data_IF_791641126267
#
_entry.id   IF_791641126267
#
_cell.length_a   1.000
_cell.length_b   1.000
_cell.length_c   1.000
_cell.angle_alpha   90.00
_cell.angle_beta   90.00
_cell.angle_gamma   90.00
#
_symmetry.space_group_name_H-M   'P 1'
#
loop_
_entity.id
_entity.type
_entity.pdbx_description
1 polymer ?
#
# COMPACT_ATOMS: atom_id res chain seq x y z
N UNK A 1 -1.58 36.44 -13.35
CA UNK A 1 -2.26 35.71 -11.50
C UNK A 1 -3.72 35.44 -12.41
N UNK A 2 -4.03 34.24 -12.84
CA UNK A 2 -5.50 34.22 -13.35
C UNK A 2 -5.90 32.79 -12.28
N UNK A 3 -7.39 32.89 -12.24
CA UNK A 3 -7.53 31.79 -10.99
C UNK A 3 -7.95 30.55 -11.56
N UNK A 4 -7.90 29.27 -11.32
CA UNK A 4 -7.99 28.15 -11.55
C UNK A 4 -9.00 28.13 -11.21
N UNK A 5 -10.35 27.52 -11.88
CA UNK A 5 -11.45 26.99 -12.30
C UNK A 5 -11.65 25.67 -11.23
N UNK A 6 -13.06 25.43 -11.07
CA UNK A 6 -12.99 24.24 -10.08
C UNK A 6 -13.73 23.14 -11.11
N UNK A 7 -12.07 22.33 -11.95
CA UNK A 7 -12.51 21.37 -12.64
C UNK A 7 -11.31 20.05 -11.96
N UNK A 8 -10.80 20.07 -10.86
CA UNK A 8 -10.32 18.18 -10.58
C UNK A 8 -11.03 17.34 -9.91
N UNK A 9 -11.89 16.81 -10.30
CA UNK A 9 -12.63 15.36 -10.04
C UNK A 9 -11.51 15.20 -10.22
N UNK A 10 -10.40 14.53 -9.49
CA UNK A 10 -9.65 13.94 -9.24
C UNK A 10 -9.94 12.74 -8.29
N UNK A 11 -10.34 11.35 -9.55
CA UNK A 11 -10.33 9.87 -9.07
C UNK A 11 -10.44 9.64 -7.72
N UNK A 12 -12.13 9.57 -7.36
CA UNK A 12 -12.42 9.33 -5.72
C UNK A 12 -11.68 7.62 -5.48
N UNK A 13 -10.77 8.11 -4.76
CA UNK A 13 -9.93 7.05 -3.69
C UNK A 13 -10.74 7.15 -2.60
N UNK A 14 -11.72 5.84 -2.65
CA UNK A 14 -12.80 5.74 -1.77
C UNK A 14 -12.05 5.58 -0.47
N UNK A 15 -12.73 6.55 0.62
CA UNK A 15 -11.99 6.84 1.57
C UNK A 15 -11.54 5.66 2.51
N UNK A 16 -10.58 5.49 2.96
CA UNK A 16 -10.73 4.04 4.20
C UNK A 16 -11.52 4.10 5.36
N UNK A 17 -12.38 5.02 5.60
CA UNK A 17 -13.64 5.25 6.43
C UNK A 17 -14.95 5.06 5.66
N UNK A 18 -15.20 5.85 4.52
CA UNK A 18 -16.28 5.26 3.57
C UNK A 18 -16.56 4.01 3.55
N UNK A 19 -15.11 3.58 2.63
CA UNK A 19 -15.38 2.23 2.24
C UNK A 19 -15.45 0.77 4.02
N UNK A 20 -15.53 1.64 4.84
CA UNK A 20 -15.91 0.89 6.28
C UNK A 20 -16.91 1.16 6.42
N UNK A 21 -17.60 2.12 6.63
CA UNK A 21 -18.67 2.11 7.11
C UNK A 21 -20.16 1.81 5.74
N UNK A 22 -19.73 1.60 4.72
CA UNK A 22 -20.88 1.21 3.92
C UNK A 22 -21.14 -0.63 3.78
N UNK A 23 -19.95 -1.12 4.76
CA UNK A 23 -20.34 -2.62 5.24
C UNK A 23 -20.64 -2.69 6.58
N UNK A 24 -20.83 -1.64 7.25
CA UNK A 24 -21.36 -1.27 8.65
C UNK A 24 -20.16 -1.34 9.58
N UNK A 25 -18.84 -1.28 8.98
CA UNK A 25 -17.92 -1.44 10.07
C UNK A 25 -17.62 -0.10 10.57
N UNK A 26 -16.94 0.00 11.58
CA UNK A 26 -16.55 0.99 12.06
C UNK A 26 -14.89 1.78 11.48
N UNK A 27 -14.43 2.84 11.53
CA UNK A 27 -13.48 3.19 10.97
C UNK A 27 -12.44 3.43 12.70
N UNK A 28 -11.34 2.77 12.47
CA UNK A 28 -10.26 2.79 13.73
C UNK A 28 -8.77 2.80 13.74
N UNK A 29 -8.21 3.13 14.24
CA UNK A 29 -6.85 3.22 14.07
C UNK A 29 -5.92 2.66 15.43
N UNK A 30 -5.09 2.41 15.23
CA UNK A 30 -4.01 1.54 16.76
C UNK A 30 -3.66 2.38 17.77
N UNK A 31 -3.95 3.66 17.27
CA UNK A 31 -3.67 4.91 18.13
C UNK A 31 -4.85 4.86 19.36
N UNK A 32 -5.55 4.32 18.98
CA UNK A 32 -6.69 4.23 19.95
C UNK A 32 -6.33 2.97 20.85
N UNK A 33 -7.64 3.20 22.17
CA UNK A 33 -7.41 2.07 23.05
C UNK A 33 -7.31 0.75 22.69
N UNK A 34 -6.57 -0.20 22.63
CA UNK A 34 -6.52 -1.33 22.30
C UNK A 34 -6.23 -2.21 23.34
N UNK A 35 -6.33 -3.89 22.92
CA UNK A 35 -5.76 -5.53 23.86
C UNK A 35 -4.93 -5.15 23.44
N UNK A 36 -3.60 -5.53 24.61
CA UNK A 36 -2.29 -5.54 24.20
C UNK A 36 -1.56 -7.37 24.56
N UNK A 37 -0.89 -7.64 23.51
CA UNK A 37 -0.40 -9.11 23.45
C UNK A 37 1.18 -8.67 24.22
N UNK A 38 1.15 -9.83 25.27
CA UNK A 38 2.59 -10.11 25.99
C UNK A 38 2.86 -11.31 26.00
N UNK A 39 3.91 -11.89 26.09
CA UNK A 39 4.37 -13.13 26.44
C UNK A 39 4.32 -13.57 27.97
N UNK A 40 3.78 -14.98 28.24
CA UNK A 40 4.11 -15.11 29.30
C UNK A 40 4.64 -16.81 29.71
N UNK A 41 5.94 -17.41 29.07
CA UNK A 41 6.90 -18.76 29.66
C UNK A 41 6.10 -18.72 27.58
N UNK A 42 5.49 -20.10 27.12
CA UNK A 42 5.24 -20.55 26.11
C UNK A 42 3.40 -20.39 25.83
N UNK A 43 3.34 -19.77 25.93
CA UNK A 43 1.58 -18.68 26.09
C UNK A 43 1.35 -17.16 26.09
N UNK A 44 0.81 -16.87 25.23
CA UNK A 44 0.20 -15.53 25.46
C UNK A 44 -1.00 -14.94 25.94
N UNK A 45 -0.85 -14.00 26.53
CA UNK A 45 -1.09 -13.33 27.85
C UNK A 45 -1.93 -11.24 27.17
N UNK A 46 -2.96 -11.37 27.21
CA UNK A 46 -3.79 -10.11 26.85
C UNK A 46 -4.28 -9.21 27.65
N UNK A 47 -3.76 -8.42 27.62
CA UNK A 47 -4.42 -7.08 28.73
C UNK A 47 -5.06 -6.01 27.80
N UNK A 48 -6.68 -5.44 28.47
CA UNK A 48 -7.31 -4.67 27.74
C UNK A 48 -6.57 -3.07 27.79
N UNK A 49 -7.05 -1.94 27.57
CA UNK A 49 -6.37 -0.96 27.64
C UNK A 49 -6.36 -0.11 29.44
N UNK A 50 -7.11 -0.65 29.98
CA UNK A 50 -6.53 -0.49 31.51
C UNK A 50 -5.79 -0.97 32.17
N UNK A 51 -5.11 -2.33 31.53
CA UNK A 51 -3.90 -3.18 32.21
C UNK A 51 -4.67 -4.59 32.74
N UNK A 52 -5.72 -4.91 32.44
CA UNK A 52 -6.60 -5.49 33.12
C UNK A 52 -6.61 -7.06 32.25
N UNK A 53 -6.63 -8.23 33.08
CA UNK A 53 -6.20 -9.46 32.03
C UNK A 53 -7.29 -9.77 31.61
N UNK A 54 -7.29 -9.94 30.21
CA UNK A 54 -8.79 -10.42 29.45
C UNK A 54 -8.89 -11.89 29.41
N UNK A 55 -9.93 -12.09 29.95
CA UNK A 55 -10.38 -13.29 30.82
C UNK A 55 -11.82 -14.13 29.78
N UNK A 56 -12.62 -12.86 29.21
CA UNK A 56 -14.06 -13.05 28.59
C UNK A 56 -13.60 -14.12 27.30
N UNK A 57 -14.04 -15.18 27.52
CA UNK A 57 -14.19 -16.51 26.33
C UNK A 57 -14.09 -15.67 25.10
N UNK A 58 -15.35 -15.41 24.66
CA UNK A 58 -16.18 -14.62 23.57
C UNK A 58 -14.61 -13.58 22.98
N UNK A 59 -14.30 -12.82 23.76
CA UNK A 59 -12.91 -12.03 23.29
C UNK A 59 -11.42 -13.06 22.75
N UNK A 60 -11.26 -13.68 23.70
CA UNK A 60 -10.56 -14.83 23.50
C UNK A 60 -10.53 -15.49 22.34
N UNK A 61 -11.55 -16.39 22.06
CA UNK A 61 -12.10 -16.84 20.85
C UNK A 61 -11.88 -15.99 19.45
N UNK A 62 -12.31 -14.73 19.47
CA UNK A 62 -12.09 -13.67 18.80
C UNK A 62 -10.49 -13.52 17.87
N UNK A 63 -9.72 -13.46 18.91
CA UNK A 63 -8.46 -12.91 19.24
C UNK A 63 -7.64 -14.22 18.36
N UNK A 64 -8.09 -15.70 18.80
CA UNK A 64 -7.60 -16.59 18.47
C UNK A 64 -7.71 -16.69 16.43
N UNK A 65 -9.02 -16.38 16.15
CA UNK A 65 -9.35 -16.64 14.64
C UNK A 65 -8.69 -14.95 14.17
N UNK A 66 -8.16 -14.06 14.48
CA UNK A 66 -7.03 -13.40 14.10
C UNK A 66 -5.90 -14.40 13.31
N UNK A 67 -5.41 -14.93 13.68
CA UNK A 67 -4.27 -16.03 13.77
C UNK A 67 -3.28 -14.79 13.43
N UNK A 68 -2.93 -14.01 14.51
CA UNK A 68 -1.99 -13.29 14.68
C UNK A 68 -0.79 -13.87 14.74
N UNK A 69 0.54 -13.71 14.04
CA UNK A 69 1.63 -14.45 13.91
C UNK A 69 2.38 -14.31 15.58
N UNK A 70 2.90 -15.41 15.78
CA UNK A 70 3.47 -15.63 17.43
C UNK A 70 5.14 -14.60 17.14
N UNK A 71 5.65 -14.02 16.15
CA UNK A 71 6.34 -13.40 16.19
C UNK A 71 6.54 -12.39 16.08
N UNK A 72 5.10 -11.64 15.94
CA UNK A 72 4.87 -10.17 16.02
C UNK A 72 4.97 -9.51 17.31
N UNK A 73 5.44 -8.70 17.14
CA UNK A 73 5.98 -7.66 18.29
C UNK A 73 4.89 -6.60 18.39
N UNK A 74 4.58 -5.75 19.63
CA UNK A 74 4.33 -4.42 19.53
C UNK A 74 2.64 -5.01 19.08
N UNK A 75 2.60 -5.91 19.19
CA UNK A 75 1.03 -5.91 18.91
C UNK A 75 -0.43 -5.52 19.59
N UNK A 76 -1.23 -4.57 18.85
CA UNK A 76 -2.47 -4.02 18.97
C UNK A 76 -3.41 -5.33 18.74
N UNK A 77 -4.69 -5.09 19.27
CA UNK A 77 -6.35 -5.83 19.04
C UNK A 77 -7.18 -4.84 19.00
N UNK A 78 -7.50 -4.87 17.88
CA UNK A 78 -9.26 -3.92 18.44
C UNK A 78 -10.07 -4.15 19.27
N UNK A 79 -10.65 -3.65 20.17
CA UNK A 79 -12.02 -3.69 21.32
C UNK A 79 -12.97 -4.13 20.84
N UNK A 80 -13.10 -3.51 19.60
CA UNK A 80 -14.78 -3.82 18.68
C UNK A 80 -14.79 -4.42 17.81
N UNK A 81 -15.87 -5.85 17.88
CA UNK A 81 -15.32 -6.34 16.41
C UNK A 81 -15.85 -6.13 15.30
N UNK A 82 -16.85 -5.11 15.27
CA UNK A 82 -17.00 -4.70 13.77
C UNK A 82 -15.91 -3.09 13.27
N UNK A 83 -14.60 -3.36 13.78
CA UNK A 83 -13.44 -2.54 13.77
C UNK A 83 -13.01 -3.13 12.22
N UNK A 84 -12.63 -1.81 11.15
CA UNK A 84 -12.33 -2.05 9.78
C UNK A 84 -11.01 -3.09 9.99
N UNK A 85 -10.05 -2.47 11.02
CA UNK A 85 -8.71 -2.81 11.55
C UNK A 85 -8.84 -3.93 12.70
N UNK A 86 -8.66 -5.12 12.41
CA UNK A 86 -8.82 -5.98 13.74
C UNK A 86 -7.58 -6.07 14.79
N UNK A 87 -6.22 -6.39 13.99
CA UNK A 87 -5.12 -6.08 15.22
C UNK A 87 -3.71 -5.75 13.95
N UNK A 88 -3.11 -5.11 14.80
CA UNK A 88 -2.12 -4.68 14.09
C UNK A 88 -0.60 -5.10 15.08
N UNK A 89 0.36 -5.48 14.24
CA UNK A 89 1.84 -5.21 15.39
C UNK A 89 2.93 -5.57 13.77
N UNK A 90 4.03 -5.75 14.53
CA UNK A 90 5.33 -5.95 13.98
C UNK A 90 6.00 -6.69 13.55
N UNK A 91 6.35 -7.20 12.37
CA UNK A 91 7.45 -8.41 11.82
C UNK A 91 8.37 -8.95 12.55
N UNK A 92 9.44 -9.65 12.04
CA UNK A 92 10.84 -9.57 12.43
C UNK A 92 11.96 -8.35 11.79
N UNK A 93 11.08 -8.01 10.89
CA UNK A 93 12.11 -6.91 10.26
C UNK A 93 11.83 -5.74 10.63
N UNK A 94 10.44 -5.54 11.91
CA UNK A 94 9.96 -4.13 12.54
C UNK A 94 8.93 -3.48 11.77
N UNK A 95 8.33 -4.14 10.51
CA UNK A 95 7.79 -3.61 10.07
C UNK A 95 6.12 -3.86 10.09
N UNK A 96 5.21 -2.58 10.25
CA UNK A 96 3.92 -2.95 10.37
C UNK A 96 3.15 -3.54 9.49
N UNK A 97 2.51 -4.90 9.57
CA UNK A 97 1.47 -5.84 9.34
C UNK A 97 0.09 -4.76 10.42
N UNK A 98 -0.48 -5.63 9.15
CA UNK A 98 -2.46 -5.63 9.53
C UNK A 98 -2.99 -6.99 9.27
N UNK A 99 -3.67 -6.41 9.90
CA UNK A 99 -4.92 -7.66 9.99
C UNK A 99 -6.55 -6.92 9.97
N UNK A 100 -7.16 -7.16 8.45
CA UNK A 100 -8.54 -6.27 8.47
C UNK A 100 -9.76 -7.68 8.84
N UNK A 101 -10.51 -6.84 9.24
CA UNK A 101 -12.15 -7.72 8.94
C UNK A 101 -12.45 -8.01 7.94
N UNK A 102 -12.98 -9.49 7.72
CA UNK A 102 -13.24 -10.40 6.52
C UNK A 102 -13.82 -9.28 5.60
N UNK A 103 -15.27 -8.67 6.31
CA UNK A 103 -16.24 -8.12 5.11
C UNK A 103 -15.47 -6.59 5.18
N UNK A 104 -14.28 -5.67 5.21
CA UNK A 104 -13.35 -4.80 4.83
C UNK A 104 -12.42 -5.34 3.81
N UNK A 105 -11.87 -6.27 4.11
CA UNK A 105 -10.83 -6.95 3.10
C UNK A 105 -11.87 -7.43 1.63
N UNK A 106 -13.01 -8.28 1.82
CA UNK A 106 -13.60 -8.20 0.17
C UNK A 106 -14.25 -6.88 -0.64
N UNK A 107 -14.58 -6.15 0.07
CA UNK A 107 -15.32 -4.32 -0.62
C UNK A 107 -13.51 -3.92 -1.64
N UNK A 108 -12.11 -4.08 -0.30
CA UNK A 108 -11.38 -3.46 -0.91
C UNK A 108 -11.17 -4.31 -2.01
N UNK A 109 -11.20 -5.66 -1.96
CA UNK A 109 -10.52 -6.54 -3.16
C UNK A 109 -11.91 -6.39 -4.04
N UNK A 110 -13.24 -5.94 -4.26
CA UNK A 110 -14.46 -5.67 -5.03
C UNK A 110 -14.12 -4.03 -5.93
N UNK A 111 -13.23 -3.28 -5.00
CA UNK A 111 -13.40 -2.25 -5.56
C UNK A 111 -11.88 -1.74 -6.37
N UNK A 112 -11.13 -2.76 -6.08
CA UNK A 112 -10.01 -2.68 -7.31
C UNK A 112 -10.64 -3.28 -8.55
N UNK A 113 -11.87 -3.66 -8.70
CA UNK A 113 -12.06 -4.21 -10.04
C UNK A 113 -12.53 -3.47 -10.84
N UNK A 114 -13.44 -2.22 -10.00
CA UNK A 114 -13.96 -1.11 -10.67
C UNK A 114 -12.87 0.01 -11.32
N UNK A 115 -12.15 0.35 -10.23
CA UNK A 115 -11.03 0.84 -10.39
C UNK A 115 -10.58 0.97 -11.42
N UNK A 116 -10.02 -0.52 -12.15
CA UNK A 116 -9.81 -1.35 -13.30
C UNK A 116 -9.97 -0.47 -14.42
N UNK A 117 -11.35 -0.59 -14.68
CA UNK A 117 -12.29 -0.08 -15.42
C UNK A 117 -11.91 0.89 -15.94
N UNK A 118 -11.76 2.18 -15.03
CA UNK A 118 -11.73 3.39 -14.76
C UNK A 118 -10.58 3.72 -15.97
N UNK A 119 -9.46 3.46 -15.19
CA UNK A 119 -8.74 3.60 -15.40
C UNK A 119 -8.00 2.88 -16.85
N UNK A 120 -8.66 1.74 -17.25
CA UNK A 120 -8.56 1.28 -18.83
C UNK A 120 -9.29 2.07 -19.52
N UNK A 121 -10.22 3.38 -19.28
CA UNK A 121 -10.83 4.14 -20.12
C UNK A 121 -10.64 5.35 -20.13
N UNK A 122 -9.10 5.30 -19.15
CA UNK A 122 -8.32 6.54 -18.97
C UNK A 122 -6.58 6.29 -19.83
N UNK A 123 -6.67 4.61 -19.76
CA UNK A 123 -5.44 4.63 -20.51
C UNK A 123 -5.24 5.64 -22.37
N UNK A 124 -6.33 5.59 -22.90
CA UNK A 124 -5.86 6.15 -24.36
C UNK A 124 -4.76 7.43 -24.20
N UNK A 125 -5.75 8.40 -23.57
CA UNK A 125 -5.38 9.89 -23.15
C UNK A 125 -3.78 9.94 -22.41
N UNK A 126 -3.89 8.88 -21.61
CA UNK A 126 -1.95 9.10 -20.23
C UNK A 126 -1.30 8.32 -21.82
N UNK A 127 -1.60 7.73 -22.53
CA UNK A 127 -0.77 7.14 -23.69
C UNK A 127 -0.63 8.62 -24.58
N UNK A 128 -1.56 9.00 -25.27
CA UNK A 128 -1.48 10.72 -25.53
C UNK A 128 -0.75 11.45 -25.17
N UNK A 129 -0.46 11.76 -23.82
CA UNK A 129 -0.16 12.80 -23.29
C UNK A 129 1.68 12.10 -23.36
N UNK A 130 2.28 11.03 -22.52
CA UNK A 130 3.10 10.67 -22.91
C UNK A 130 3.71 10.46 -24.13
N UNK A 131 3.25 10.57 -25.06
CA UNK A 131 3.53 10.51 -26.61
C UNK A 131 4.10 12.01 -27.11
N UNK A 132 3.30 12.73 -26.60
CA UNK A 132 3.12 14.26 -26.56
C UNK A 132 4.90 14.83 -26.08
N UNK A 133 4.60 14.74 -24.84
CA UNK A 133 5.98 14.95 -23.90
C UNK A 133 6.88 14.29 -24.19
N UNK A 134 7.21 12.95 -24.69
CA UNK A 134 8.25 12.31 -25.84
C UNK A 134 8.69 13.44 -26.78
N UNK A 135 8.23 13.76 -27.28
CA UNK A 135 8.35 14.53 -28.62
C UNK A 135 9.33 15.82 -28.05
N UNK A 136 9.48 16.21 -26.83
CA UNK A 136 9.70 17.33 -26.56
C UNK A 136 11.20 17.28 -26.60
N UNK A 137 11.91 18.88 -27.18
CA UNK A 137 13.31 18.79 -27.18
C UNK A 137 14.25 19.16 -26.34
N UNK A 138 15.38 18.33 -25.95
CA UNK A 138 16.04 18.26 -24.15
C UNK A 138 15.79 17.39 -23.77
N UNK A 139 15.85 17.68 -22.42
CA UNK A 139 15.64 16.81 -21.04
C UNK A 139 14.84 17.38 -20.35
N UNK A 140 13.42 18.01 -20.67
CA UNK A 140 12.39 18.72 -19.69
C UNK A 140 11.65 17.84 -18.54
N UNK A 141 11.66 18.61 -17.53
CA UNK A 141 10.53 17.67 -16.04
C UNK A 141 9.51 16.35 -17.21
N UNK A 142 9.16 16.74 -18.01
CA UNK A 142 7.95 16.33 -18.59
C UNK A 142 8.31 15.29 -19.63
N UNK A 143 9.47 15.12 -20.44
CA UNK A 143 10.03 14.11 -21.02
C UNK A 143 10.39 13.12 -20.12
N UNK A 144 10.99 13.80 -18.74
CA UNK A 144 11.55 12.22 -17.83
C UNK A 144 10.33 12.03 -17.00
N UNK A 145 9.43 12.66 -16.76
CA UNK A 145 8.05 12.24 -16.59
C UNK A 145 7.31 10.75 -17.59
N UNK A 146 6.99 11.46 -18.65
CA UNK A 146 6.42 10.17 -19.40
C UNK A 146 7.67 9.42 -19.72
N UNK A 147 8.98 8.98 -19.74
CA UNK A 147 10.01 8.25 -20.03
C UNK A 147 9.74 7.45 -19.06
N UNK A 148 9.79 7.54 -17.59
CA UNK A 148 9.31 7.03 -16.26
C UNK A 148 7.98 6.37 -16.63
N UNK A 149 6.84 6.81 -17.12
CA UNK A 149 5.38 5.92 -17.40
C UNK A 149 5.50 5.09 -17.78
N UNK A 150 6.19 5.52 -19.33
CA UNK A 150 6.55 4.68 -20.76
C UNK A 150 7.09 3.10 -20.44
N UNK A 151 7.94 3.70 -19.46
CA UNK A 151 9.30 2.46 -18.77
C UNK A 151 8.37 1.72 -17.57
N UNK A 152 7.41 2.30 -17.00
CA UNK A 152 6.51 1.45 -16.51
C UNK A 152 5.25 0.30 -17.25
N UNK A 153 4.84 0.59 -18.15
CA UNK A 153 4.10 0.35 -19.04
C UNK A 153 5.25 -0.91 -19.51
N UNK A 154 6.02 -0.48 -20.56
CA UNK A 154 6.51 -1.28 -21.29
C UNK A 154 7.48 -2.58 -20.42
N UNK A 155 7.86 -1.83 -19.74
CA UNK A 155 8.63 -3.41 -18.52
C UNK A 155 8.05 -3.32 -16.96
N UNK A 156 6.98 -2.91 -16.90
CA UNK A 156 6.30 -3.80 -15.48
C UNK A 156 7.51 -3.46 -14.11
N UNK A 157 8.15 -2.44 -14.59
CA UNK A 157 9.00 -2.59 -13.33
C UNK A 157 8.73 -2.14 -12.18
N UNK A 158 8.68 -2.06 -10.97
CA UNK A 158 8.34 -1.28 -9.72
C UNK A 158 8.72 -0.25 -9.75
N UNK A 159 8.00 1.30 -9.34
CA UNK A 159 8.36 2.53 -9.27
C UNK A 159 9.61 3.11 -8.22
N UNK A 160 9.93 2.05 -7.44
CA UNK A 160 11.18 2.32 -6.31
C UNK A 160 10.78 2.85 -5.39
N UNK A 161 11.49 2.77 -4.27
CA UNK A 161 11.27 3.79 -3.08
C UNK A 161 12.93 3.48 -2.65
N UNK A 162 13.28 4.94 -2.30
CA UNK A 162 14.40 5.33 -1.60
C UNK A 162 15.30 4.43 -0.41
N UNK A 163 14.30 4.15 0.42
CA UNK A 163 14.32 3.83 1.45
C UNK A 163 14.21 1.85 1.79
N UNK A 164 13.32 1.36 0.60
CA UNK A 164 13.80 0.19 0.40
C UNK A 164 15.13 -0.27 -0.47
N UNK A 165 15.69 0.68 -1.25
CA UNK A 165 17.21 0.82 -1.88
C UNK A 165 18.04 0.37 -1.53
N UNK A 166 18.00 1.41 -0.15
CA UNK A 166 19.21 1.38 0.94
C UNK A 166 19.17 0.69 1.49
N UNK A 167 18.04 -0.21 2.28
CA UNK A 167 18.05 -1.03 3.14
C UNK A 167 18.16 -2.65 2.59
N UNK A 168 17.87 -3.06 1.27
CA UNK A 168 17.87 -3.97 0.78
C UNK A 168 18.29 -4.63 -0.22
N UNK A 169 19.42 -3.53 -0.93
CA UNK A 169 20.24 -3.03 -2.12
C UNK A 169 18.93 -3.24 -3.13
N UNK A 170 17.92 -3.32 -3.56
CA UNK A 170 16.62 -3.85 -4.51
C UNK A 170 16.35 -2.51 -5.25
N UNK A 171 16.71 -1.93 -6.31
CA UNK A 171 16.13 -0.65 -7.22
C UNK A 171 14.92 -1.08 -7.79
N UNK A 172 13.96 -0.06 -7.71
CA UNK A 172 12.37 -0.05 -9.04
C UNK A 172 13.40 1.34 -9.95
N UNK A 173 12.54 1.74 -10.73
CA UNK A 173 12.78 2.42 -11.76
C UNK A 173 13.33 3.94 -11.61
N UNK A 174 12.65 4.72 -9.83
CA UNK A 174 12.79 5.78 -9.68
C UNK A 174 14.21 5.61 -8.73
N UNK A 175 14.95 4.63 -8.49
CA UNK A 175 16.09 4.29 -7.71
C UNK A 175 16.93 3.93 -8.63
N UNK A 176 16.95 3.66 -10.55
CA UNK A 176 17.88 3.33 -11.03
C UNK A 176 19.19 4.21 -11.22
N UNK A 177 20.14 3.61 -11.06
CA UNK A 177 21.32 3.99 -11.14
C UNK A 177 22.30 3.58 -12.59
N UNK A 178 23.29 4.68 -13.19
CA UNK A 178 23.63 4.20 -14.66
C UNK A 178 24.30 2.84 -14.59
N UNK A 179 24.91 2.12 -13.27
CA UNK A 179 25.51 0.62 -13.50
C UNK A 179 24.13 -0.37 -14.23
N UNK A 180 22.81 0.41 -13.84
CA UNK A 180 22.06 -0.76 -13.92
C UNK A 180 21.27 -0.71 -15.26
N UNK A 181 22.02 -0.02 -16.12
CA UNK A 181 21.23 0.28 -17.49
C UNK A 181 22.45 0.10 -18.77
N UNK A 182 22.80 -0.85 -19.49
CA UNK A 182 23.43 -1.01 -20.34
C UNK A 182 22.54 -0.62 -21.56
N UNK A 183 23.15 0.00 -22.46
CA UNK A 183 22.75 0.91 -24.20
C UNK A 183 23.27 0.15 -24.85
N UNK A 184 23.18 -0.51 -25.37
CA UNK A 184 23.71 -1.11 -26.85
C UNK A 184 23.12 -0.09 -28.12
N UNK A 185 23.79 0.07 -28.78
CA UNK A 185 23.49 0.99 -29.93
C UNK A 185 23.65 -0.77 -30.79
N UNK A 186 22.90 -0.39 -31.60
CA UNK A 186 22.42 -0.97 -32.60
C UNK A 186 21.06 -0.78 -33.68
N UNK A 187 20.50 -1.45 -34.47
CA UNK A 187 19.42 -0.94 -35.36
C UNK A 187 18.12 -0.70 -33.89
N UNK A 188 17.71 -1.57 -32.64
CA UNK A 188 17.40 -1.59 -31.98
C UNK A 188 18.09 -1.23 -30.68
N UNK A 189 17.22 0.66 -29.99
CA UNK A 189 18.30 0.53 -28.54
C UNK A 189 17.38 -0.54 -27.64
N UNK A 190 18.19 -1.48 -26.72
CA UNK A 190 17.62 -2.47 -26.11
C UNK A 190 18.26 -1.68 -24.59
N UNK A 191 17.78 -1.47 -24.19
CA UNK A 191 18.16 -1.44 -22.43
C UNK A 191 17.71 -3.32 -21.55
N UNK A 192 19.04 -3.12 -21.40
CA UNK A 192 18.97 -4.33 -20.59
C UNK A 192 19.63 -4.46 -18.77
N UNK A 193 18.75 -4.42 -18.11
CA UNK A 193 18.68 -4.68 -16.77
C UNK A 193 19.08 -5.28 -15.78
N UNK A 194 19.95 -5.43 -15.12
CA UNK A 194 20.93 -6.29 -13.88
C UNK A 194 19.83 -5.52 -12.39
N UNK A 195 19.14 -6.17 -12.17
CA UNK A 195 18.18 -6.01 -10.77
C UNK A 195 18.57 -6.30 -9.63
#
# INVERSE_FOLDING_TARGET
MRPISDADEAGVVVDPKEAAESVGLIYVSDDLPGISRHTHGAKFRYSDPRGEAVTNKTILERIVKLAIPPAYTDVWICQKANGHIQATGRDAKGRKQYRYHERFRSIRDSTKYEHMLEFAATLPAIRAKVDDDMKRRGLPREKVLATIVHLLETTMIRVGNADYAKQNKSYGLTTLKDRHVAVVTGPRRVARWDC
#
